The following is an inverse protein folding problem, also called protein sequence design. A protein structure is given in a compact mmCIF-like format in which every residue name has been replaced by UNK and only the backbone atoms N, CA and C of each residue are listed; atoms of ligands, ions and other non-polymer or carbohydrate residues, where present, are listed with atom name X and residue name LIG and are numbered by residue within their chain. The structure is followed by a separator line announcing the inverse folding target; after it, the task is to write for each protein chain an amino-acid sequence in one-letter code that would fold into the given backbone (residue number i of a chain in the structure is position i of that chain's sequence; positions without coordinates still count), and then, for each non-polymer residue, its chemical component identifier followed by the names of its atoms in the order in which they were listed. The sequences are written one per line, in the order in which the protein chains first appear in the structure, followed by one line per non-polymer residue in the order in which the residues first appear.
data_IF_997809273062
#
_entry.id   IF_997809273062
#
_cell.length_a   1.000
_cell.length_b   1.000
_cell.length_c   1.000
_cell.angle_alpha   90.00
_cell.angle_beta   90.00
_cell.angle_gamma   90.00
#
_symmetry.space_group_name_H-M   'P 1'
#
loop_
_entity.id
_entity.type
_entity.pdbx_description
1 polymer ?
#
# COMPACT_ATOMS: atom_id res chain seq x y z
N UNK A 1 20.84 12.25 4.30
CA UNK A 1 21.35 13.05 2.66
C UNK A 1 22.63 12.29 2.38
N UNK A 2 23.16 12.38 1.31
CA UNK A 2 24.15 11.86 0.44
C UNK A 2 25.43 13.00 0.46
N UNK A 3 24.87 13.84 0.84
CA UNK A 3 25.78 15.64 0.19
C UNK A 3 24.44 16.71 1.39
N UNK A 4 26.18 17.74 1.28
CA UNK A 4 25.20 19.04 0.96
C UNK A 4 26.10 20.23 0.44
N UNK A 5 25.47 20.65 -0.45
CA UNK A 5 25.74 22.40 -1.62
C UNK A 5 26.02 23.05 -0.82
N UNK A 6 27.03 24.08 -0.19
CA UNK A 6 27.11 25.09 0.16
C UNK A 6 26.60 26.25 -0.31
N UNK A 7 26.55 26.26 -1.77
CA UNK A 7 26.37 27.37 -2.83
C UNK A 7 24.71 27.38 -2.95
N UNK A 8 24.08 26.29 -2.96
CA UNK A 8 22.08 26.29 -2.93
C UNK A 8 21.81 26.16 -2.10
N UNK A 9 22.54 25.65 -0.84
CA UNK A 9 22.00 25.56 0.37
C UNK A 9 20.74 24.05 -0.02
N UNK A 10 21.18 23.51 -0.58
CA UNK A 10 20.12 21.65 -0.57
C UNK A 10 21.01 20.89 -0.26
N UNK A 11 20.00 20.14 0.57
CA UNK A 11 20.72 18.47 0.58
C UNK A 11 20.38 17.49 -0.76
N UNK A 12 21.67 17.05 -0.92
CA UNK A 12 21.75 16.12 -1.97
C UNK A 12 21.39 14.62 -1.40
N UNK A 13 20.71 13.60 -2.29
CA UNK A 13 20.21 12.22 -2.17
C UNK A 13 19.38 12.54 -0.66
N UNK A 14 18.52 13.50 -0.35
CA UNK A 14 17.45 13.56 0.76
C UNK A 14 16.67 12.53 0.34
N UNK A 15 16.55 11.63 1.68
CA UNK A 15 15.69 10.26 2.16
C UNK A 15 14.92 10.74 3.31
N UNK A 16 13.75 10.81 3.32
CA UNK A 16 12.63 10.94 4.19
C UNK A 16 12.03 9.57 5.00
N UNK A 17 11.80 9.30 5.94
CA UNK A 17 11.19 7.89 6.46
C UNK A 17 10.20 7.76 5.46
N UNK A 18 10.42 6.53 4.99
CA UNK A 18 9.02 6.02 3.89
C UNK A 18 10.06 6.02 2.44
N UNK A 19 10.96 6.49 2.10
CA UNK A 19 11.81 6.73 0.58
C UNK A 19 12.93 5.86 0.85
N UNK A 20 13.09 5.62 -0.89
CA UNK A 20 14.33 3.92 -0.76
C UNK A 20 15.79 4.83 -0.49
N UNK A 21 16.46 4.23 0.78
CA UNK A 21 18.03 5.07 0.97
C UNK A 21 18.70 4.35 0.17
N UNK A 22 19.35 4.39 -0.85
CA UNK A 22 20.59 3.79 -1.61
C UNK A 22 21.41 3.00 -0.04
N UNK A 23 22.61 1.94 -0.64
CA UNK A 23 23.60 1.38 0.14
C UNK A 23 24.26 2.92 1.51
N UNK A 24 23.81 2.37 2.51
CA UNK A 24 24.48 2.85 3.50
C UNK A 24 25.87 2.87 3.57
N UNK A 25 26.75 3.91 2.77
CA UNK A 25 28.02 3.97 2.63
C UNK A 25 28.31 4.92 4.01
N UNK A 26 29.34 5.11 4.42
CA UNK A 26 30.03 4.94 5.74
C UNK A 26 30.23 7.05 5.72
N UNK A 27 29.23 7.79 4.99
CA UNK A 27 29.25 8.87 5.10
C UNK A 27 27.86 9.57 4.91
N UNK A 28 26.60 9.23 5.40
CA UNK A 28 25.37 9.66 5.42
C UNK A 28 25.48 10.81 6.57
N UNK A 29 24.87 12.10 5.80
CA UNK A 29 24.71 13.27 6.62
C UNK A 29 23.27 13.02 7.22
N UNK A 30 22.78 13.12 8.84
CA UNK A 30 21.65 13.67 9.28
C UNK A 30 21.07 14.87 9.18
N UNK A 31 19.93 15.31 8.76
CA UNK A 31 19.39 16.43 8.35
C UNK A 31 18.39 16.70 9.17
N UNK A 32 18.61 17.84 9.63
CA UNK A 32 17.25 18.05 11.20
C UNK A 32 15.88 17.96 9.76
N UNK A 33 14.67 17.37 10.45
CA UNK A 33 13.22 16.98 10.12
C UNK A 33 12.91 18.01 9.69
N UNK A 34 12.98 19.73 9.83
CA UNK A 34 12.64 20.71 9.26
C UNK A 34 12.89 20.97 8.43
N UNK A 35 14.07 21.03 7.80
CA UNK A 35 15.00 21.79 6.92
C UNK A 35 14.72 20.59 5.64
N UNK A 36 14.31 19.21 6.22
CA UNK A 36 13.99 18.21 4.88
C UNK A 36 12.76 18.06 4.64
N UNK A 37 11.90 18.70 5.25
CA UNK A 37 10.11 19.03 4.78
C UNK A 37 10.40 20.32 4.33
N UNK A 38 11.14 21.57 4.47
CA UNK A 38 11.00 22.72 4.10
C UNK A 38 11.12 22.48 2.67
N UNK A 39 12.78 21.75 2.38
CA UNK A 39 13.05 21.14 0.67
C UNK A 39 12.24 20.43 0.13
N UNK A 40 11.30 19.83 0.54
CA UNK A 40 10.11 18.55 -0.33
C UNK A 40 9.25 19.88 -0.61
N UNK A 41 8.97 20.74 0.37
CA UNK A 41 7.91 21.57 0.08
C UNK A 41 7.97 22.09 -1.24
N UNK A 42 9.18 23.04 -1.16
CA UNK A 42 9.74 24.28 -2.20
C UNK A 42 9.86 22.88 -3.61
N UNK A 43 10.25 21.83 -3.67
CA UNK A 43 10.43 21.14 -4.72
C UNK A 43 9.09 20.77 -5.41
N UNK A 44 8.11 20.35 -4.41
CA UNK A 44 6.45 19.93 -4.97
C UNK A 44 6.28 21.71 -5.19
N UNK A 45 6.07 22.10 -4.90
CA UNK A 45 5.73 23.44 -5.46
C UNK A 45 6.37 24.00 -6.58
N UNK A 46 7.74 23.88 -6.85
CA UNK A 46 8.17 23.79 -8.33
C UNK A 46 8.04 23.56 -9.52
N UNK A 47 7.56 21.49 -8.67
CA UNK A 47 7.26 20.68 -9.82
C UNK A 47 5.30 20.82 -10.26
N UNK A 48 4.49 21.68 -9.16
CA UNK A 48 3.23 21.75 -9.46
C UNK A 48 3.00 23.19 -11.01
N UNK A 49 4.47 24.24 -10.33
CA UNK A 49 4.62 25.83 -11.35
C UNK A 49 4.82 24.86 -12.80
N UNK A 50 5.52 24.03 -12.62
CA UNK A 50 6.64 23.66 -13.99
C UNK A 50 4.94 22.59 -14.68
N UNK A 51 4.13 21.87 -14.06
CA UNK A 51 3.51 21.27 -14.67
C UNK A 51 1.89 22.31 -14.93
N UNK A 52 2.31 23.45 -14.55
CA UNK A 52 0.99 24.59 -14.71
C UNK A 52 1.55 24.98 -15.96
N UNK A 53 2.38 25.02 -16.22
CA UNK A 53 3.45 26.28 -17.17
C UNK A 53 3.25 25.18 -18.79
N UNK A 54 3.69 24.29 -18.18
CA UNK A 54 3.91 23.24 -19.59
C UNK A 54 2.65 23.02 -20.07
N UNK A 55 1.06 22.81 -19.12
CA UNK A 55 -0.15 22.75 -19.48
C UNK A 55 -0.68 23.97 -20.66
N UNK A 56 -0.24 24.94 -20.16
CA UNK A 56 -0.40 26.16 -20.46
C UNK A 56 0.03 26.58 -21.48
N UNK A 57 1.33 26.13 -21.96
CA UNK A 57 2.20 26.32 -22.98
C UNK A 57 1.66 24.95 -24.07
N UNK A 58 0.82 24.11 -23.59
CA UNK A 58 0.62 22.86 -24.93
C UNK A 58 -0.75 23.72 -25.49
N UNK A 59 -1.46 24.56 -24.50
CA UNK A 59 -2.52 24.89 -25.47
C UNK A 59 -2.48 26.24 -26.10
N UNK A 60 -1.52 26.59 -25.80
CA UNK A 60 -0.95 28.07 -26.78
C UNK A 60 -0.72 27.44 -28.38
N UNK A 61 -0.56 25.77 -28.50
CA UNK A 61 -0.57 25.33 -29.94
C UNK A 61 -1.39 24.90 -30.93
N UNK A 62 -2.64 25.01 -30.60
CA UNK A 62 -3.53 24.38 -31.12
C UNK A 62 -4.80 25.37 -31.60
N UNK A 63 -4.48 25.65 -33.07
CA UNK A 63 -5.35 26.44 -34.37
C UNK A 63 -6.38 25.13 -34.71
N UNK A 64 -7.80 25.98 -34.56
CA UNK A 64 -8.64 25.28 -35.31
C UNK A 64 -9.06 24.87 -36.82
N UNK A 65 -9.97 24.26 -37.22
CA UNK A 65 -11.45 25.43 -37.72
C UNK A 65 -12.78 24.54 -37.66
N UNK A 66 -13.36 25.10 -37.44
CA UNK A 66 -15.06 24.90 -37.48
C UNK A 66 -15.10 24.47 -38.71
N UNK A 67 -16.33 23.56 -38.50
CA UNK A 67 -17.48 23.83 -39.82
C UNK A 67 -19.41 23.63 -38.51
N UNK A 68 -20.16 24.13 -39.79
CA UNK A 68 -21.74 24.35 -39.13
C UNK A 68 -22.33 23.25 -39.99
N UNK A 69 -23.72 23.50 -39.29
CA UNK A 69 -25.06 23.42 -39.88
C UNK A 69 -25.40 21.87 -40.31
N UNK A 70 -27.07 21.75 -40.23
CA UNK A 70 -28.20 22.46 -39.86
C UNK A 70 -29.15 21.08 -39.00
N UNK A 71 -30.13 21.94 -38.42
CA UNK A 71 -32.00 21.28 -37.74
C UNK A 71 -32.13 20.50 -38.59
N UNK A 72 -33.52 19.37 -38.63
CA UNK A 72 -34.46 19.05 -38.96
C UNK A 72 -35.45 18.09 -37.90
N UNK A 73 -36.53 18.35 -37.87
CA UNK A 73 -37.78 18.11 -36.57
C UNK A 73 -38.23 16.50 -37.08
N UNK A 74 -39.19 16.05 -35.68
CA UNK A 74 -40.23 15.38 -35.33
C UNK A 74 -40.49 14.14 -36.30
N UNK A 75 -40.54 13.14 -35.27
CA UNK A 75 -42.22 12.85 -34.89
C UNK A 75 -42.26 11.43 -34.46
N UNK A 76 -43.41 11.27 -33.08
CA UNK A 76 -44.17 10.37 -32.64
C UNK A 76 -43.35 9.79 -31.46
N UNK A 77 -44.70 10.30 -30.87
CA UNK A 77 -45.02 9.98 -29.70
C UNK A 77 -45.38 8.11 -29.05
N UNK A 78 -45.22 7.54 -27.96
CA UNK A 78 -46.16 6.55 -27.17
C UNK A 78 -46.24 6.27 -26.01
N UNK A 79 -46.94 7.40 -25.18
CA UNK A 79 -47.85 6.52 -24.04
C UNK A 79 -47.07 5.85 -22.93
N UNK A 80 -46.79 6.65 -21.66
CA UNK A 80 -47.21 6.51 -20.31
C UNK A 80 -47.12 5.22 -19.93
N UNK A 81 -46.35 4.82 -18.95
CA UNK A 81 -47.31 3.89 -17.46
C UNK A 81 -46.81 4.83 -16.44
N UNK A 82 -47.84 5.32 -15.56
CA UNK A 82 -47.37 6.40 -14.49
C UNK A 82 -47.57 5.26 -13.12
N UNK A 83 -46.88 4.81 -12.63
CA UNK A 83 -47.01 4.15 -10.79
C UNK A 83 -46.33 5.28 -10.36
N UNK A 84 -46.91 5.82 -10.16
CA UNK A 84 -46.40 7.20 -8.68
C UNK A 84 -46.81 6.27 -7.81
N UNK A 85 -46.30 5.39 -7.12
CA UNK A 85 -46.78 5.16 -5.96
C UNK A 85 -45.76 6.40 -5.12
N UNK A 86 -46.78 7.02 -3.80
CA UNK A 86 -45.72 8.05 -3.16
C UNK A 86 -45.20 6.97 -2.15
N UNK A 87 -43.64 7.20 -2.56
CA UNK A 87 -42.55 6.45 -1.87
C UNK A 87 -41.75 7.97 -1.18
N UNK A 88 -42.39 8.08 0.01
CA UNK A 88 -41.74 9.08 1.64
C UNK A 88 -39.98 9.23 1.04
N UNK A 89 -39.10 9.58 1.07
CA UNK A 89 -37.79 9.51 0.70
C UNK A 89 -37.47 8.77 1.83
N UNK A 90 -36.86 7.71 2.08
CA UNK A 90 -36.38 7.30 3.15
C UNK A 90 -35.11 7.86 3.35
N UNK A 91 -34.73 8.79 5.04
CA UNK A 91 -33.35 9.16 4.73
C UNK A 91 -32.24 8.52 4.56
N UNK A 92 -31.22 9.28 3.55
CA UNK A 92 -30.52 8.68 2.92
C UNK A 92 -29.55 7.43 4.21
N UNK A 93 -29.35 6.01 3.94
CA UNK A 93 -28.70 5.25 5.13
C UNK A 93 -27.04 5.63 4.60
N UNK A 94 -26.60 5.85 5.87
CA UNK A 94 -25.11 6.10 5.61
C UNK A 94 -24.24 4.89 4.78
N UNK A 95 -23.38 4.90 3.85
CA UNK A 95 -22.53 3.51 3.26
C UNK A 95 -21.97 2.49 4.24
N UNK A 96 -22.27 1.62 4.35
CA UNK A 96 -21.72 0.80 4.84
C UNK A 96 -20.33 0.94 4.60
N UNK A 97 -19.76 0.75 5.83
CA UNK A 97 -17.82 0.50 6.26
C UNK A 97 -17.58 -0.30 4.90
N UNK A 98 -16.91 -0.25 3.80
CA UNK A 98 -16.28 -1.36 2.80
C UNK A 98 -14.96 -1.59 3.39
N UNK A 99 -14.27 -2.75 2.98
CA UNK A 99 -13.02 -3.91 2.84
C UNK A 99 -12.52 -3.35 4.76
N UNK A 100 -13.53 -3.56 5.79
CA UNK A 100 -12.84 -3.74 7.21
C UNK A 100 -11.88 -4.81 7.83
N UNK A 101 -11.77 -5.85 6.78
CA UNK A 101 -11.36 -7.02 7.24
C UNK A 101 -10.40 -7.23 6.07
N UNK A 102 -9.19 -7.68 6.22
CA UNK A 102 -8.17 -8.67 5.62
C UNK A 102 -7.43 -10.40 5.90
N UNK A 103 -7.39 -10.92 4.83
CA UNK A 103 -6.88 -12.03 5.14
C UNK A 103 -6.41 -12.28 3.72
N UNK A 104 -4.83 -13.34 4.47
CA UNK A 104 -4.32 -13.77 3.47
C UNK A 104 -3.31 -14.66 4.05
N UNK A 105 -2.90 -15.83 3.26
CA UNK A 105 -2.00 -16.54 3.53
C UNK A 105 -0.91 -16.79 2.09
N UNK A 106 0.08 -17.22 3.11
CA UNK A 106 1.09 -17.33 1.94
C UNK A 106 2.12 -18.36 2.12
N UNK A 107 2.22 -19.48 1.63
CA UNK A 107 3.39 -20.56 1.77
C UNK A 107 4.84 -19.78 1.21
N UNK A 108 5.85 -20.23 2.65
CA UNK A 108 7.06 -19.77 2.74
C UNK A 108 8.10 -21.20 2.61
N UNK A 109 8.72 -20.73 1.80
CA UNK A 109 10.38 -21.88 1.54
C UNK A 109 11.45 -21.58 2.99
N UNK A 110 10.90 -22.66 3.24
CA UNK A 110 11.33 -23.14 4.57
C UNK A 110 13.06 -22.94 4.71
N UNK A 111 13.73 -23.22 3.48
CA UNK A 111 15.53 -22.92 3.70
C UNK A 111 15.28 -21.26 3.33
N UNK A 112 14.77 -20.58 2.95
CA UNK A 112 14.47 -19.02 2.76
C UNK A 112 13.96 -18.18 3.62
N UNK A 113 12.85 -18.88 4.52
CA UNK A 113 11.50 -18.23 5.04
C UNK A 113 12.13 -16.50 5.96
N UNK A 114 13.21 -16.90 6.13
CA UNK A 114 13.57 -15.05 6.72
C UNK A 114 13.68 -14.14 5.39
N UNK A 115 14.19 -14.55 4.36
CA UNK A 115 13.92 -13.63 3.23
C UNK A 115 12.95 -13.18 2.82
N UNK A 116 11.69 -14.62 2.46
CA UNK A 116 10.71 -14.46 2.32
C UNK A 116 9.51 -13.56 3.07
N UNK A 117 9.84 -13.99 4.56
CA UNK A 117 9.17 -13.07 5.82
C UNK A 117 9.54 -12.16 5.66
N UNK A 118 10.76 -11.22 5.55
CA UNK A 118 10.95 -10.14 5.09
C UNK A 118 10.13 -9.44 4.00
N UNK A 119 9.99 -9.67 2.99
CA UNK A 119 9.31 -9.31 2.04
C UNK A 119 7.74 -9.15 2.27
N UNK A 120 7.38 -10.07 3.13
CA UNK A 120 6.00 -10.23 3.44
C UNK A 120 5.65 -9.17 4.20
N UNK A 121 6.76 -8.64 5.36
CA UNK A 121 6.45 -7.69 6.54
C UNK A 121 6.68 -6.31 5.60
N UNK A 122 7.26 -6.29 4.50
CA UNK A 122 7.55 -5.05 3.95
C UNK A 122 6.29 -4.52 3.11
N UNK A 123 6.10 -5.54 2.30
CA UNK A 123 4.91 -5.38 1.16
C UNK A 123 3.50 -5.40 1.64
N UNK A 124 3.37 -6.10 2.67
CA UNK A 124 1.64 -6.41 3.20
C UNK A 124 1.45 -5.86 4.79
N UNK A 125 2.02 -6.18 5.71
CA UNK A 125 2.58 -6.00 6.96
C UNK A 125 2.61 -4.36 7.39
N UNK A 126 3.52 -3.75 6.94
CA UNK A 126 4.08 -2.49 7.00
C UNK A 126 2.76 -1.73 6.33
N UNK A 127 1.74 -1.84 5.53
CA UNK A 127 0.77 -1.02 4.95
C UNK A 127 -0.68 -1.11 5.84
N UNK A 128 -1.22 -2.29 6.41
CA UNK A 128 -1.68 -2.90 7.35
C UNK A 128 -1.43 -1.99 8.79
N UNK A 129 -0.19 -2.38 9.00
CA UNK A 129 0.48 -1.21 10.66
C UNK A 129 0.16 0.13 10.61
N UNK A 130 0.42 0.35 9.22
CA UNK A 130 0.55 2.41 8.76
C UNK A 130 -0.89 3.01 8.96
N UNK A 131 -2.29 1.98 9.34
CA UNK A 131 -3.51 2.59 9.15
C UNK A 131 -3.84 2.70 10.53
N UNK A 132 -4.15 3.50 11.55
CA UNK A 132 -4.47 4.12 12.58
C UNK A 132 -5.91 3.28 12.96
N UNK A 133 -5.56 2.91 14.37
CA UNK A 133 -6.30 1.66 14.66
C UNK A 133 -6.78 0.42 14.33
N UNK A 134 -6.43 0.27 13.55
CA UNK A 134 -5.94 -1.43 12.75
C UNK A 134 -5.30 -2.45 13.53
N UNK A 135 -6.08 -3.56 14.05
CA UNK A 135 -6.04 -4.65 14.86
C UNK A 135 -4.89 -5.38 13.94
N UNK A 136 -3.85 -5.80 13.81
CA UNK A 136 -3.27 -6.66 13.73
C UNK A 136 -2.42 -7.66 13.98
N UNK A 137 -3.01 -9.01 13.45
CA UNK A 137 -2.48 -10.47 13.99
C UNK A 137 -1.91 -11.31 12.66
N UNK A 138 -1.08 -11.71 13.54
CA UNK A 138 -0.18 -12.32 12.42
C UNK A 138 -0.39 -14.23 13.21
N UNK A 139 -0.32 -15.30 12.73
CA UNK A 139 -0.04 -16.52 13.10
C UNK A 139 0.73 -17.52 12.12
N UNK A 140 1.89 -17.78 12.49
CA UNK A 140 2.84 -18.57 11.90
C UNK A 140 2.08 -20.23 11.69
N UNK A 141 1.86 -21.15 10.95
CA UNK A 141 1.80 -22.40 10.66
C UNK A 141 3.25 -23.22 10.92
N UNK A 142 3.09 -24.18 11.53
CA UNK A 142 4.45 -25.25 10.84
C UNK A 142 4.02 -26.47 10.35
N UNK A 143 4.18 -27.17 9.87
CA UNK A 143 3.99 -28.61 9.25
C UNK A 143 4.97 -29.33 8.63
N UNK A 144 5.70 -30.34 9.21
CA UNK A 144 6.66 -31.31 8.69
C UNK A 144 6.44 -32.33 9.11
N UNK A 145 6.16 -33.55 7.75
CA UNK A 145 6.21 -34.38 6.91
C UNK A 145 6.77 -35.29 6.99
N UNK A 146 7.70 -36.55 7.92
CA UNK A 146 8.41 -37.50 7.57
C UNK A 146 8.02 -38.91 7.43
N UNK A 147 7.66 -39.82 6.30
CA UNK A 147 7.03 -40.79 6.14
C UNK A 147 7.92 -42.20 7.10
N UNK A 148 9.30 -41.82 7.47
CA UNK A 148 9.71 -43.15 7.85
C UNK A 148 10.06 -42.42 9.46
N UNK A 149 8.94 -41.61 10.12
CA UNK A 149 8.70 -40.99 11.73
C UNK A 149 10.11 -39.90 12.21
N UNK A 150 10.21 -39.14 12.88
CA UNK A 150 10.73 -38.27 13.48
C UNK A 150 12.14 -38.88 14.36
N UNK A 151 12.97 -38.41 14.04
CA UNK A 151 14.24 -39.33 15.23
C UNK A 151 13.95 -38.86 16.97
N UNK A 152 14.14 -39.95 17.55
CA UNK A 152 13.45 -39.74 19.13
C UNK A 152 14.10 -38.50 19.81
N UNK A 153 15.23 -38.03 19.73
CA UNK A 153 16.23 -36.59 19.81
C UNK A 153 15.26 -35.83 19.54
N UNK A 154 14.62 -35.35 18.50
CA UNK A 154 13.66 -33.98 17.77
C UNK A 154 12.76 -34.62 18.03
N UNK A 155 11.71 -35.65 18.47
CA UNK A 155 10.13 -36.12 19.49
C UNK A 155 10.63 -35.16 20.68
N UNK A 156 11.55 -34.81 20.83
CA UNK A 156 11.57 -34.87 22.56
C UNK A 156 12.08 -33.49 22.11
N UNK A 157 13.00 -32.31 21.88
CA UNK A 157 13.22 -31.21 21.95
C UNK A 157 12.06 -29.99 20.62
N UNK A 158 11.47 -30.69 19.83
CA UNK A 158 10.90 -29.91 19.09
C UNK A 158 9.61 -29.68 20.35
N UNK A 159 8.51 -30.38 20.89
CA UNK A 159 7.68 -29.94 21.73
C UNK A 159 8.03 -29.19 22.84
N UNK A 160 9.28 -29.30 23.86
CA UNK A 160 9.89 -28.53 24.38
C UNK A 160 9.77 -27.08 23.69
N UNK A 161 10.45 -27.05 23.08
CA UNK A 161 10.65 -25.74 22.01
C UNK A 161 9.74 -24.67 21.86
N UNK A 162 8.63 -25.86 20.98
CA UNK A 162 6.76 -25.38 20.96
C UNK A 162 6.68 -25.00 21.97
N UNK A 163 6.58 -25.57 23.27
CA UNK A 163 5.68 -25.02 24.38
C UNK A 163 6.80 -23.39 24.97
N UNK A 164 8.19 -23.79 24.92
CA UNK A 164 8.36 -22.37 25.36
C UNK A 164 8.42 -21.17 24.84
N UNK A 165 8.04 -21.28 23.42
CA UNK A 165 7.66 -20.10 22.38
C UNK A 165 6.02 -20.13 21.93
N UNK A 166 5.31 -20.89 23.57
CA UNK A 166 4.02 -20.83 23.09
C UNK A 166 3.23 -21.27 21.84
N UNK A 167 3.82 -21.99 21.36
CA UNK A 167 2.84 -22.67 20.40
C UNK A 167 1.60 -23.36 20.96
N UNK A 168 0.62 -22.97 19.85
CA UNK A 168 -0.77 -23.60 20.27
C UNK A 168 -1.81 -23.82 19.27
N UNK A 169 -2.12 -25.09 19.20
CA UNK A 169 -1.38 -26.39 19.21
C UNK A 169 0.13 -26.91 18.97
N UNK A 170 0.78 -27.50 19.77
CA UNK A 170 2.18 -28.04 18.99
C UNK A 170 2.60 -29.43 19.40
N UNK A 171 2.29 -30.19 18.46
CA UNK A 171 2.61 -32.23 19.00
C UNK A 171 2.78 -33.03 17.85
N UNK A 172 3.70 -33.66 18.16
CA UNK A 172 3.49 -34.52 16.99
C UNK A 172 2.44 -35.76 16.98
N UNK A 173 1.95 -36.10 15.38
CA UNK A 173 0.90 -37.06 15.52
C UNK A 173 1.48 -38.42 14.79
N UNK A 174 0.88 -39.33 15.57
CA UNK A 174 0.90 -40.60 14.92
C UNK A 174 -0.01 -40.53 13.59
N UNK A 175 0.07 -41.56 12.44
CA UNK A 175 -0.43 -41.41 11.25
C UNK A 175 -1.58 -43.30 12.02
#
# INVERSE_FOLDING_TARGET
ATGYDEQSGRYEGLTLSGGAFGPIVDTPLLVEPEAAMRQRAVDHMAAEQQAREAVVAAESSATRPAVTVPVRDEDTASAVSAHAALAVPAPPVPPRPEHVRFFGAVELNPERYNRDWNRVSEEVLQHLTAVEGAKVQIRGEITAEKPDGFPEDKVRIVPENARTLKFHPAAFEDE
#
